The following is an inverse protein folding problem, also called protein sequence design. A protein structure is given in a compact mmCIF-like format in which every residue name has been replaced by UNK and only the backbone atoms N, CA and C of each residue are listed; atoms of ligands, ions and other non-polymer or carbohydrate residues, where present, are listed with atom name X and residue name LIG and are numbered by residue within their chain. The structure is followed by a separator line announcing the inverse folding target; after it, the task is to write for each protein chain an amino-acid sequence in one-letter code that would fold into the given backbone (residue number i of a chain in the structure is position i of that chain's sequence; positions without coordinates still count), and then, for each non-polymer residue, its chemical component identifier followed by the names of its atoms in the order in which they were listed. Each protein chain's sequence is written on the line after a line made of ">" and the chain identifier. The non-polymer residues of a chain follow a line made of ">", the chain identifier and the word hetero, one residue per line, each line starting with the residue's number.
data_IF_974828128710
#
_entry.id   IF_974828128710
#
_cell.length_a   1.000
_cell.length_b   1.000
_cell.length_c   1.000
_cell.angle_alpha   90.00
_cell.angle_beta   90.00
_cell.angle_gamma   90.00
#
_symmetry.space_group_name_H-M   'P 1'
#
loop_
_entity.id
_entity.type
_entity.pdbx_description
1 polymer ?
#
# COMPACT_ATOMS: atom_id res chain seq x y z
N UNK A 1 -2.93 29.09 -7.55
CA UNK A 1 -3.74 28.02 -8.22
C UNK A 1 -2.89 27.98 -9.71
N UNK A 2 -3.12 28.96 -10.54
CA UNK A 2 -2.45 29.23 -12.21
C UNK A 2 -1.29 27.85 -11.94
N UNK A 3 -0.09 28.27 -11.23
CA UNK A 3 1.03 27.77 -11.23
C UNK A 3 1.09 26.02 -11.12
N UNK A 4 0.31 25.58 -10.49
CA UNK A 4 0.40 24.12 -10.46
C UNK A 4 -0.61 23.60 -11.13
N UNK A 5 -1.47 24.09 -12.06
CA UNK A 5 -2.21 23.74 -13.08
C UNK A 5 -1.58 24.00 -14.92
N UNK A 6 -1.22 24.91 -14.34
CA UNK A 6 -0.56 25.73 -16.12
C UNK A 6 0.57 25.12 -15.91
N UNK A 7 1.70 24.94 -14.93
CA UNK A 7 3.18 24.38 -15.27
C UNK A 7 3.53 23.29 -14.81
N UNK A 8 3.26 22.58 -13.90
CA UNK A 8 3.06 21.30 -13.55
C UNK A 8 2.61 20.74 -13.62
N UNK A 9 1.26 20.88 -15.22
CA UNK A 9 0.32 19.68 -15.11
C UNK A 9 -0.18 18.57 -14.51
N UNK A 10 -0.43 18.70 -12.97
CA UNK A 10 -0.44 17.56 -12.22
C UNK A 10 -1.80 17.19 -12.12
N UNK A 11 -2.23 15.78 -11.85
CA UNK A 11 -3.16 15.18 -11.93
C UNK A 11 -4.34 16.01 -10.81
N UNK A 12 -5.60 16.06 -10.68
CA UNK A 12 -6.35 16.68 -10.37
C UNK A 12 -5.90 16.56 -8.07
N UNK A 13 -6.05 15.05 -8.07
CA UNK A 13 -5.71 14.45 -7.08
C UNK A 13 -4.53 14.96 -6.22
N UNK A 14 -3.23 14.59 -6.72
CA UNK A 14 -1.60 15.52 -7.15
C UNK A 14 -1.92 16.84 -6.19
N UNK A 15 -2.85 17.31 -7.31
CA UNK A 15 -2.83 19.43 -7.23
C UNK A 15 -4.05 19.50 -5.76
N UNK A 16 -4.60 18.43 -5.73
CA UNK A 16 -5.43 18.58 -4.21
C UNK A 16 -4.71 18.50 -2.79
N UNK A 17 -3.95 17.55 -2.80
CA UNK A 17 -2.67 17.22 -2.18
C UNK A 17 -1.70 18.24 -1.76
N UNK A 18 -1.21 18.96 -3.25
CA UNK A 18 -0.42 19.97 -2.90
C UNK A 18 -1.01 21.00 -1.90
N UNK A 19 -2.50 21.11 -2.42
CA UNK A 19 -3.21 22.35 -1.68
C UNK A 19 -3.32 22.22 -0.08
N UNK A 20 -3.39 20.76 0.17
CA UNK A 20 -3.92 20.27 1.55
C UNK A 20 -2.64 20.71 2.38
N UNK A 21 -1.04 20.55 1.87
CA UNK A 21 -0.01 20.79 1.71
C UNK A 21 0.45 22.07 2.22
N UNK A 22 0.17 22.68 1.54
CA UNK A 22 0.07 24.15 1.63
C UNK A 22 -1.34 24.98 2.63
N UNK A 23 -1.63 24.50 2.46
CA UNK A 23 -2.92 25.11 3.72
C UNK A 23 -2.36 24.40 5.13
N UNK A 24 -1.66 23.37 5.42
CA UNK A 24 -1.36 22.74 6.51
C UNK A 24 0.07 23.93 6.51
N UNK A 25 0.48 24.32 5.94
CA UNK A 25 2.26 25.41 6.04
C UNK A 25 1.45 26.73 6.62
N UNK A 26 0.58 27.38 5.57
CA UNK A 26 -0.21 28.39 6.45
C UNK A 26 -0.42 28.58 7.61
N UNK A 27 -1.37 27.81 7.83
CA UNK A 27 -1.62 27.17 9.48
C UNK A 27 -0.91 27.21 9.66
N UNK A 28 0.43 26.94 10.08
CA UNK A 28 1.56 26.70 10.68
C UNK A 28 2.17 28.16 10.85
N UNK A 29 2.25 29.50 9.39
CA UNK A 29 2.67 29.99 9.91
C UNK A 29 2.17 30.88 10.90
N UNK A 30 0.42 31.29 10.98
CA UNK A 30 -0.35 31.70 11.46
C UNK A 30 -0.32 31.53 13.15
N UNK A 31 0.47 30.14 13.29
CA UNK A 31 0.53 29.44 14.73
C UNK A 31 1.79 30.52 14.71
N UNK A 32 2.57 31.01 14.44
CA UNK A 32 3.86 31.31 14.75
C UNK A 32 3.75 33.08 14.49
N UNK A 33 2.77 33.13 13.94
CA UNK A 33 2.69 34.79 14.08
C UNK A 33 3.53 35.69 12.96
N UNK A 34 3.53 35.03 11.51
CA UNK A 34 4.00 35.45 10.67
C UNK A 34 3.05 35.87 9.82
N UNK A 35 1.52 35.45 9.72
CA UNK A 35 1.03 35.41 8.94
C UNK A 35 -0.39 35.76 10.17
N UNK A 36 -1.53 36.48 9.39
CA UNK A 36 -2.77 36.48 10.12
C UNK A 36 -4.04 35.45 9.76
N UNK A 37 -3.80 35.24 8.34
CA UNK A 37 -4.60 35.09 7.48
C UNK A 37 -4.57 33.59 6.83
N UNK A 38 -5.67 32.93 6.89
CA UNK A 38 -5.78 31.16 5.76
C UNK A 38 -5.83 32.01 4.58
N UNK A 39 -4.82 31.87 3.62
CA UNK A 39 -4.93 31.85 2.37
C UNK A 39 -5.09 30.89 1.52
N UNK A 40 -5.85 29.34 2.02
CA UNK A 40 -5.80 28.21 1.12
C UNK A 40 -7.03 28.10 1.72
N UNK A 41 -8.13 28.08 0.86
CA UNK A 41 -9.75 27.93 1.69
C UNK A 41 -10.10 26.51 0.59
N UNK A 42 -10.90 25.69 1.50
CA UNK A 42 -11.54 24.40 1.33
C UNK A 42 -12.05 24.39 -0.28
N UNK A 43 -12.83 25.81 -0.40
CA UNK A 43 -13.20 25.99 -2.23
C UNK A 43 -11.98 25.59 -3.30
N UNK A 44 -11.13 26.34 -2.40
CA UNK A 44 -10.08 25.59 -3.76
C UNK A 44 -9.40 24.17 -4.60
N UNK A 45 -9.98 23.12 -3.56
CA UNK A 45 -9.42 21.74 -4.48
C UNK A 45 -10.63 21.69 -5.14
N UNK A 46 -9.91 21.12 -6.28
CA UNK A 46 -11.08 20.80 -7.32
C UNK A 46 -12.02 19.30 -7.00
N UNK A 47 -12.96 19.62 -7.22
CA UNK A 47 -13.88 18.14 -7.57
C UNK A 47 -13.27 17.40 -8.55
N UNK A 48 -13.41 15.94 -7.79
CA UNK A 48 -12.74 14.78 -8.30
C UNK A 48 -13.79 14.23 -8.64
N UNK A 49 -14.13 13.47 -9.16
CA UNK A 49 -15.35 12.11 -9.51
C UNK A 49 -14.10 10.93 -9.41
N UNK A 50 -14.50 10.28 -8.46
CA UNK A 50 -13.87 8.95 -8.13
C UNK A 50 -14.58 8.00 -9.06
N UNK A 51 -14.28 7.64 -9.99
CA UNK A 51 -14.59 6.10 -10.59
C UNK A 51 -14.29 5.51 -9.50
N UNK A 52 -15.04 4.48 -8.62
CA UNK A 52 -15.24 3.84 -7.96
C UNK A 52 -14.57 2.79 -8.62
N UNK A 53 -14.43 2.25 -9.59
CA UNK A 53 -14.45 0.94 -9.90
C UNK A 53 -12.64 1.11 -9.60
N UNK A 54 -12.03 0.15 -8.71
CA UNK A 54 -10.88 -0.80 -8.94
C UNK A 54 -10.25 -1.23 -10.08
N UNK A 55 -8.58 -0.05 -10.52
CA UNK A 55 -8.58 -0.47 -11.74
C UNK A 55 -7.94 -1.82 -11.93
N UNK A 56 -7.65 -2.38 -10.66
CA UNK A 56 -7.17 -4.05 -10.75
C UNK A 56 -9.11 -4.62 -10.72
N UNK A 57 -9.14 -5.18 -12.09
CA UNK A 57 -10.37 -6.07 -12.25
C UNK A 57 -9.50 -7.13 -12.86
N UNK A 58 -9.35 -8.22 -12.00
CA UNK A 58 -8.76 -9.32 -12.64
C UNK A 58 -9.92 -10.69 -12.51
N UNK A 59 -9.85 -11.14 -13.96
CA UNK A 59 -10.36 -12.13 -14.22
C UNK A 59 -9.65 -13.84 -13.19
N UNK A 60 -10.52 -14.78 -13.03
CA UNK A 60 -9.67 -16.11 -12.39
C UNK A 60 -8.77 -16.64 -13.09
N UNK A 61 -8.91 -16.55 -14.76
CA UNK A 61 -8.00 -16.77 -15.90
C UNK A 61 -6.98 -16.45 -16.08
N UNK A 62 -6.78 -14.89 -15.64
CA UNK A 62 -5.81 -14.37 -15.41
C UNK A 62 -4.90 -14.43 -14.29
N UNK A 63 -5.75 -14.55 -13.03
CA UNK A 63 -4.93 -15.37 -11.99
C UNK A 63 -4.14 -16.34 -12.24
N UNK A 64 -4.97 -17.43 -12.46
CA UNK A 64 -4.15 -18.47 -13.18
C UNK A 64 -2.76 -18.69 -14.02
N UNK A 65 -2.98 -17.88 -14.69
CA UNK A 65 -2.22 -17.66 -15.43
C UNK A 65 -0.95 -16.97 -15.23
N UNK A 66 -0.90 -15.87 -14.03
CA UNK A 66 -0.02 -15.60 -13.39
C UNK A 66 0.14 -16.12 -12.97
N UNK A 67 0.07 -17.25 -11.87
CA UNK A 67 0.63 -18.32 -10.82
C UNK A 67 1.75 -19.03 -12.01
N UNK A 68 1.33 -19.66 -12.49
CA UNK A 68 1.74 -20.43 -13.71
C UNK A 68 2.82 -20.09 -13.89
N UNK A 69 3.08 -19.04 -14.65
CA UNK A 69 4.95 -18.35 -15.35
C UNK A 69 5.10 -17.92 -13.51
N UNK A 70 4.87 -17.56 -12.53
CA UNK A 70 5.57 -17.70 -11.23
C UNK A 70 6.23 -19.26 -11.01
N UNK A 71 5.32 -20.04 -11.55
CA UNK A 71 5.94 -21.90 -11.08
C UNK A 71 7.00 -22.05 -12.12
N UNK A 72 7.01 -21.69 -13.66
CA UNK A 72 7.58 -22.32 -14.17
C UNK A 72 8.97 -21.40 -14.23
N UNK A 73 9.07 -20.05 -13.61
CA UNK A 73 10.83 -19.16 -13.31
C UNK A 73 11.22 -19.73 -12.69
N UNK A 74 10.84 -20.65 -11.60
CA UNK A 74 11.64 -21.92 -11.38
C UNK A 74 12.51 -21.05 -9.71
N UNK A 75 12.07 -19.21 -9.52
CA UNK A 75 12.33 -18.55 -8.21
C UNK A 75 11.61 -18.73 -6.97
N UNK A 76 11.51 -19.60 -6.00
CA UNK A 76 11.16 -20.01 -5.32
C UNK A 76 10.74 -18.87 -4.15
N UNK A 77 11.27 -18.44 -4.04
CA UNK A 77 11.22 -16.47 -3.52
C UNK A 77 9.89 -15.75 -4.02
N UNK A 78 10.20 -15.71 -5.54
CA UNK A 78 9.32 -14.71 -6.06
C UNK A 78 7.62 -16.10 -5.74
N UNK A 79 7.81 -16.77 -5.88
CA UNK A 79 6.47 -17.93 -6.09
C UNK A 79 6.00 -17.60 -4.22
N UNK A 80 6.90 -17.83 -3.14
CA UNK A 80 6.20 -17.92 -1.82
C UNK A 80 5.74 -16.33 -1.96
N UNK A 81 6.54 -14.97 -1.92
CA UNK A 81 6.06 -14.31 -1.97
C UNK A 81 4.70 -13.90 -2.59
N UNK A 82 4.61 -14.20 -4.13
CA UNK A 82 3.40 -13.79 -4.61
C UNK A 82 1.90 -14.45 -3.53
N UNK A 83 2.27 -15.81 -3.59
CA UNK A 83 0.91 -16.71 -2.88
C UNK A 83 0.81 -16.16 -1.95
N UNK A 84 1.88 -15.60 -1.12
CA UNK A 84 2.09 -14.94 0.32
C UNK A 84 0.84 -13.54 0.29
N UNK A 85 1.28 -12.39 -0.68
CA UNK A 85 0.57 -11.21 -0.66
C UNK A 85 -0.71 -11.37 -1.24
N UNK A 86 -0.85 -12.37 -2.04
CA UNK A 86 -2.16 -12.78 -2.94
C UNK A 86 -3.01 -13.17 -1.82
N UNK A 87 -2.97 -14.16 -0.66
CA UNK A 87 -3.56 -14.86 0.03
C UNK A 87 -3.93 -14.30 1.56
N UNK A 88 -2.94 -13.21 1.81
CA UNK A 88 -3.06 -12.72 2.82
C UNK A 88 -3.35 -11.17 2.59
N UNK A 89 -3.46 -10.00 2.01
CA UNK A 89 -3.86 -8.96 1.51
C UNK A 89 -2.17 -8.03 2.02
N UNK A 90 -1.10 -8.79 2.22
CA UNK A 90 -0.51 -7.55 3.23
C UNK A 90 0.35 -6.73 2.05
N UNK A 91 0.41 -5.64 2.47
CA UNK A 91 1.29 -4.38 1.40
C UNK A 91 2.84 -5.49 1.51
N UNK A 92 3.32 -4.94 -0.01
CA UNK A 92 4.56 -5.47 -0.26
C UNK A 92 5.74 -4.97 0.82
N UNK A 93 5.31 -3.91 1.29
CA UNK A 93 6.43 -3.39 2.55
C UNK A 93 6.44 -3.81 3.83
N UNK A 94 4.87 -4.46 3.87
CA UNK A 94 4.63 -5.38 5.36
C UNK A 94 5.45 -6.76 5.05
N UNK A 95 5.63 -7.48 3.85
CA UNK A 95 5.48 -8.90 3.38
C UNK A 95 7.44 -8.86 3.37
N UNK A 96 7.86 -8.00 2.85
CA UNK A 96 9.38 -7.23 2.92
C UNK A 96 9.86 -7.43 4.32
N UNK A 97 9.18 -7.05 5.23
CA UNK A 97 9.98 -6.51 7.02
C UNK A 97 9.35 -8.19 7.53
N UNK A 98 8.86 -9.01 6.90
CA UNK A 98 8.96 -10.11 7.80
C UNK A 98 9.66 -10.59 8.75
N UNK A 99 9.99 -10.83 10.13
CA UNK A 99 10.95 -11.64 11.03
C UNK A 99 10.77 -13.02 10.60
N UNK A 100 11.19 -13.97 10.30
CA UNK A 100 11.03 -15.05 10.27
C UNK A 100 11.00 -15.86 11.08
N UNK A 101 11.91 -15.43 12.34
CA UNK A 101 11.59 -15.34 13.99
C UNK A 101 10.47 -15.53 14.84
N UNK A 102 10.16 -13.83 14.87
CA UNK A 102 9.32 -13.20 15.79
C UNK A 102 7.90 -13.34 15.44
N UNK A 103 8.03 -13.11 13.69
CA UNK A 103 6.37 -13.08 13.57
C UNK A 103 5.85 -13.91 12.65
N UNK A 104 6.49 -15.25 12.28
CA UNK A 104 5.67 -16.48 11.45
C UNK A 104 5.40 -17.83 12.17
N UNK A 105 4.87 -17.96 12.55
CA UNK A 105 3.87 -19.38 13.09
C UNK A 105 3.93 -20.18 12.28
N UNK A 106 4.07 -21.18 11.69
CA UNK A 106 3.87 -22.58 10.74
C UNK A 106 2.71 -22.81 11.78
N UNK A 107 2.87 -23.16 12.80
CA UNK A 107 2.74 -24.38 13.56
C UNK A 107 1.02 -23.71 14.12
N UNK A 108 0.78 -22.89 14.05
CA UNK A 108 -0.91 -21.97 14.43
C UNK A 108 -1.45 -21.52 12.99
N UNK A 109 -0.43 -21.37 12.25
CA UNK A 109 -0.89 -20.82 10.94
C UNK A 109 -0.84 -19.29 10.99
N UNK A 110 -0.08 -18.94 11.57
CA UNK A 110 -0.24 -17.45 12.03
C UNK A 110 0.99 -16.55 11.21
N UNK A 111 0.17 -15.18 10.81
CA UNK A 111 1.91 -14.29 10.70
C UNK A 111 1.68 -13.21 11.30
N UNK A 112 2.38 -12.58 12.10
CA UNK A 112 2.18 -11.28 12.82
C UNK A 112 2.64 -9.78 12.19
N UNK A 113 1.32 -9.35 11.57
CA UNK A 113 2.29 -8.12 11.20
C UNK A 113 2.34 -6.95 11.89
N UNK A 114 3.43 -6.36 11.65
CA UNK A 114 3.96 -4.91 12.81
C UNK A 114 3.81 -4.00 11.45
N UNK A 115 2.63 -3.11 11.67
CA UNK A 115 2.43 -1.98 11.13
C UNK A 115 3.76 -0.66 11.82
N UNK A 116 4.42 -0.42 10.70
CA UNK A 116 5.20 1.08 11.13
C UNK A 116 4.09 2.08 11.04
N UNK A 117 3.08 2.59 10.98
CA UNK A 117 2.20 3.73 10.57
C UNK A 117 0.68 3.13 11.97
N UNK A 118 0.80 3.73 13.03
CA UNK A 118 -0.37 4.17 14.01
C UNK A 118 -0.32 2.75 15.25
N UNK A 119 0.30 2.21 15.15
CA UNK A 119 0.74 1.21 16.38
C UNK A 119 0.18 -0.11 15.75
N UNK A 120 -0.91 -0.39 15.36
CA UNK A 120 -1.88 -1.44 15.13
C UNK A 120 -1.32 -2.86 14.41
N UNK A 121 -0.72 -3.27 15.10
CA UNK A 121 -0.35 -4.95 14.81
C UNK A 121 -1.89 -5.48 14.59
N UNK A 122 -1.74 -6.36 13.91
CA UNK A 122 -2.63 -7.58 13.25
C UNK A 122 -2.04 -8.53 13.11
N UNK A 123 -2.84 -10.04 13.30
CA UNK A 123 -2.61 -11.57 12.82
C UNK A 123 -3.19 -11.44 11.86
N UNK A 124 -2.90 -12.58 10.90
CA UNK A 124 -3.46 -13.12 9.49
C UNK A 124 -3.27 -14.52 9.36
N UNK A 125 -4.31 -14.99 9.37
CA UNK A 125 -4.10 -16.79 9.28
C UNK A 125 -3.67 -16.79 7.75
N UNK A 126 -3.07 -18.05 7.78
CA UNK A 126 -2.39 -18.35 6.32
C UNK A 126 -3.10 -19.61 6.25
N UNK A 127 -3.23 -20.01 4.77
CA UNK A 127 -4.16 -21.17 4.48
C UNK A 127 -2.83 -21.88 3.88
N UNK A 128 -3.27 -23.07 3.73
CA UNK A 128 -2.23 -24.42 3.52
C UNK A 128 -2.00 -23.67 2.23
N UNK A 129 -1.78 -23.23 1.28
CA UNK A 129 -0.97 -22.84 0.12
C UNK A 129 0.22 -21.88 0.34
N UNK A 130 0.23 -21.27 0.99
CA UNK A 130 0.71 -19.85 1.61
C UNK A 130 1.68 -20.80 2.66
N UNK A 131 1.61 -21.82 3.45
CA UNK A 131 2.49 -22.57 4.82
C UNK A 131 3.09 -23.28 3.90
N UNK A 132 2.15 -23.80 2.57
CA UNK A 132 3.51 -25.10 1.91
C UNK A 132 4.38 -24.17 0.73
N UNK A 133 4.36 -22.75 0.43
CA UNK A 133 4.59 -22.17 -0.59
C UNK A 133 6.43 -21.29 0.45
N UNK A 134 5.94 -20.85 1.78
CA UNK A 134 6.94 -20.66 3.01
C UNK A 134 8.10 -21.44 2.87
N UNK A 135 6.86 -22.78 3.47
CA UNK A 135 8.09 -24.09 3.58
C UNK A 135 9.05 -24.37 2.78
N UNK A 136 8.44 -24.45 1.50
CA UNK A 136 9.05 -24.81 0.07
C UNK A 136 10.41 -23.28 0.26
N UNK A 137 10.25 -22.37 0.58
CA UNK A 137 11.50 -21.39 1.08
C UNK A 137 11.98 -21.71 1.81
N UNK A 138 11.97 -21.90 2.58
CA UNK A 138 12.69 -21.72 4.14
C UNK A 138 13.68 -23.29 3.99
N UNK A 139 13.46 -23.83 3.22
CA UNK A 139 14.39 -25.06 2.76
C UNK A 139 15.51 -25.44 1.62
N UNK A 140 15.35 -24.16 0.32
CA UNK A 140 16.22 -24.02 -0.48
C UNK A 140 17.39 -23.19 0.46
#
# INVERSE_FOLDING_TARGET
>A
MQYLQRIKKGSAKTINVKLVALQKYNEFLITIGVQNELVISKNMKKKIQLDYVSPAQFSEKEIHKFLQVNVETKKVLDYALVILLMYTGCRISEALQINLQQDLYLSSSELVIRSRKGDNQRTVLLNPRVIQALKKYLVE
#
